data_IF_161661794518
#
_entry.id   IF_161661794518
#
_cell.length_a   1.000
_cell.length_b   1.000
_cell.length_c   1.000
_cell.angle_alpha   90.00
_cell.angle_beta   90.00
_cell.angle_gamma   90.00
#
_symmetry.space_group_name_H-M   'P 1'
#
loop_
_entity.id
_entity.type
_entity.pdbx_description
1 polymer ?
#
# COMPACT_ATOMS: atom_id res chain seq x y z
N UNK A 1 -11.40 62.65 -49.74
CA UNK A 1 -11.06 61.40 -50.54
C UNK A 1 -10.15 60.67 -50.88
N UNK A 2 -9.41 59.44 -51.01
CA UNK A 2 -10.20 58.36 -49.91
C UNK A 2 -8.73 57.89 -48.85
N UNK A 3 -8.96 57.69 -47.82
CA UNK A 3 -8.05 56.85 -47.24
C UNK A 3 -8.73 55.47 -47.31
N UNK A 4 -7.81 54.73 -48.02
CA UNK A 4 -7.77 52.95 -48.04
C UNK A 4 -6.48 52.79 -48.09
N UNK A 5 -6.24 51.30 -47.82
CA UNK A 5 -6.71 50.49 -46.68
C UNK A 5 -5.33 49.76 -45.85
N UNK A 6 -5.91 49.87 -44.23
CA UNK A 6 -4.94 49.27 -43.65
C UNK A 6 -5.37 47.54 -43.72
N UNK A 7 -3.88 47.08 -44.56
CA UNK A 7 -4.15 45.80 -44.56
C UNK A 7 -3.75 45.29 -43.55
N UNK A 8 -4.88 45.21 -42.50
CA UNK A 8 -4.53 44.08 -41.41
C UNK A 8 -4.69 42.86 -41.88
N UNK A 9 -2.99 42.53 -41.62
CA UNK A 9 -2.06 41.13 -41.80
C UNK A 9 -2.39 39.84 -41.18
N UNK A 10 -3.08 39.94 -40.14
CA UNK A 10 -3.30 39.89 -38.73
C UNK A 10 -4.57 38.97 -38.66
N UNK A 11 -5.49 38.99 -39.32
CA UNK A 11 -6.50 38.48 -39.16
C UNK A 11 -6.12 36.91 -39.94
N UNK A 12 -5.60 35.48 -40.40
CA UNK A 12 -5.56 34.20 -40.35
C UNK A 12 -5.89 33.72 -39.33
N UNK A 13 -7.40 33.14 -39.70
CA UNK A 13 -7.93 31.71 -39.75
C UNK A 13 -7.05 31.08 -38.28
N UNK A 14 -8.14 31.05 -37.83
CA UNK A 14 -8.31 29.75 -36.57
C UNK A 14 -8.87 28.68 -37.13
N UNK A 15 -8.08 27.78 -37.64
CA UNK A 15 -9.12 26.45 -38.29
C UNK A 15 -9.87 25.71 -37.09
N UNK A 16 -10.93 25.27 -37.69
CA UNK A 16 -11.84 24.58 -36.70
C UNK A 16 -11.07 23.17 -37.03
N UNK A 17 -10.54 22.76 -36.11
CA UNK A 17 -9.51 21.96 -35.90
C UNK A 17 -7.99 21.78 -35.46
N UNK A 18 -7.34 22.73 -34.86
CA UNK A 18 -6.69 23.30 -33.95
C UNK A 18 -7.16 22.53 -32.51
N UNK A 19 -6.56 21.72 -32.33
CA UNK A 19 -6.45 20.85 -30.89
C UNK A 19 -5.59 21.67 -30.70
N UNK A 20 -6.11 22.48 -29.51
CA UNK A 20 -4.99 23.76 -28.53
C UNK A 20 -3.88 22.22 -28.25
N UNK A 21 -2.74 22.78 -28.60
CA UNK A 21 -1.67 21.85 -28.43
C UNK A 21 -1.33 22.46 -26.84
N UNK A 22 -2.14 21.78 -25.88
CA UNK A 22 -1.75 22.21 -24.72
C UNK A 22 -0.43 21.69 -24.17
N UNK A 23 0.16 22.66 -23.48
CA UNK A 23 1.53 23.14 -23.39
C UNK A 23 2.34 22.35 -22.74
N UNK A 24 3.88 22.01 -22.93
CA UNK A 24 4.57 20.84 -21.73
C UNK A 24 4.36 22.07 -20.77
N UNK A 25 4.83 21.77 -19.20
CA UNK A 25 5.08 22.30 -18.24
C UNK A 25 6.12 21.19 -17.63
N UNK A 26 6.80 21.81 -16.20
CA UNK A 26 7.36 20.98 -15.45
C UNK A 26 6.02 20.81 -14.53
N UNK A 27 7.04 19.50 -13.35
CA UNK A 27 6.19 18.45 -12.69
C UNK A 27 5.30 19.24 -11.59
N UNK A 28 4.24 19.31 -11.10
CA UNK A 28 3.82 19.21 -10.01
C UNK A 28 3.27 18.12 -8.78
N UNK A 29 3.66 18.35 -7.71
CA UNK A 29 2.94 17.19 -6.86
C UNK A 29 1.40 17.75 -6.56
N UNK A 30 0.68 17.00 -6.91
CA UNK A 30 -1.33 17.35 -6.63
C UNK A 30 -1.74 16.13 -5.28
N UNK A 31 -0.76 15.23 -5.27
CA UNK A 31 -1.30 14.58 -4.17
C UNK A 31 0.24 14.11 -3.06
N UNK A 32 0.73 14.43 -2.12
CA UNK A 32 1.61 14.59 -0.93
C UNK A 32 0.90 13.23 -0.23
N UNK A 33 2.62 12.64 0.11
CA UNK A 33 2.14 11.38 1.06
C UNK A 33 1.91 12.07 2.40
N UNK A 34 1.34 11.31 3.42
CA UNK A 34 1.10 11.35 4.27
C UNK A 34 1.65 10.18 5.22
N UNK A 35 1.71 11.04 6.52
CA UNK A 35 2.67 9.84 7.54
C UNK A 35 1.62 8.64 7.96
N UNK A 36 2.37 7.50 8.02
CA UNK A 36 1.70 6.22 7.88
C UNK A 36 2.11 4.91 9.32
N UNK A 37 1.48 4.63 9.78
CA UNK A 37 1.74 3.70 10.91
C UNK A 37 0.77 2.30 10.86
N UNK A 38 1.39 1.29 10.15
CA UNK A 38 1.30 0.33 10.02
C UNK A 38 1.82 -1.03 10.65
N UNK A 39 1.20 -2.43 10.90
CA UNK A 39 1.33 -3.36 11.50
C UNK A 39 2.60 -4.07 10.55
N UNK A 40 3.29 -4.37 11.07
CA UNK A 40 4.18 -5.44 10.51
C UNK A 40 3.95 -6.31 9.46
N UNK A 41 4.43 -6.98 8.68
CA UNK A 41 3.86 -8.05 7.30
C UNK A 41 2.41 -7.71 6.86
N UNK A 42 2.12 -6.71 7.36
CA UNK A 42 0.99 -6.14 6.68
C UNK A 42 1.27 -5.32 5.18
N UNK A 43 0.64 -5.00 4.13
CA UNK A 43 0.61 -4.12 3.08
C UNK A 43 0.33 -2.82 3.74
N UNK A 44 0.78 -1.65 2.61
CA UNK A 44 0.84 -0.44 3.04
C UNK A 44 1.14 0.17 1.52
N UNK A 45 0.77 1.59 1.23
CA UNK A 45 0.95 2.03 0.32
C UNK A 45 0.60 4.06 0.51
N UNK A 46 2.10 4.29 0.11
CA UNK A 46 2.41 6.07 0.20
C UNK A 46 1.74 6.62 -1.10
N UNK A 47 0.89 7.43 -0.20
CA UNK A 47 0.27 8.15 -2.34
C UNK A 47 1.36 8.88 -2.66
N UNK A 48 1.41 8.91 -3.91
CA UNK A 48 1.89 10.14 -4.68
C UNK A 48 1.54 10.54 -5.80
N UNK A 49 0.94 11.47 -6.18
CA UNK A 49 0.65 12.03 -7.58
C UNK A 49 0.91 13.36 -8.45
N UNK A 50 1.77 12.58 -9.15
CA UNK A 50 2.39 14.31 -10.29
C UNK A 50 1.63 14.30 -11.36
N UNK A 51 1.11 15.99 -11.68
CA UNK A 51 0.98 16.53 -12.81
C UNK A 51 1.99 16.83 -13.95
N UNK A 52 2.16 16.88 -14.57
CA UNK A 52 3.40 17.70 -15.82
C UNK A 52 3.38 16.85 -17.02
N UNK A 53 3.44 18.12 -17.99
CA UNK A 53 3.64 17.37 -19.56
C UNK A 53 5.10 17.62 -19.79
N UNK A 54 5.71 16.62 -20.80
CA UNK A 54 5.47 15.45 -21.02
C UNK A 54 5.03 14.80 -19.66
N UNK A 55 4.42 13.89 -19.31
CA UNK A 55 4.14 13.02 -17.97
C UNK A 55 5.29 12.53 -17.49
N UNK A 56 5.57 13.04 -15.85
CA UNK A 56 6.92 12.96 -15.53
C UNK A 56 6.96 11.47 -15.10
N UNK A 57 8.19 11.25 -14.91
CA UNK A 57 8.70 9.90 -14.01
C UNK A 57 8.42 10.37 -12.90
N UNK A 58 8.55 9.37 -12.04
CA UNK A 58 8.49 9.33 -10.48
C UNK A 58 9.20 8.64 -9.83
N UNK A 59 9.90 8.87 -8.67
CA UNK A 59 11.13 8.22 -8.14
C UNK A 59 10.78 8.24 -6.56
N UNK A 60 11.36 7.23 -5.75
CA UNK A 60 11.26 7.47 -4.15
C UNK A 60 12.42 7.58 -3.57
N UNK A 61 12.43 8.17 -2.44
CA UNK A 61 13.91 8.21 -1.82
C UNK A 61 13.47 7.95 -0.41
N UNK A 62 13.86 7.92 0.44
CA UNK A 62 14.12 6.91 1.73
C UNK A 62 14.97 7.67 2.69
N UNK A 63 15.07 8.42 3.50
CA UNK A 63 16.51 9.01 4.24
C UNK A 63 17.53 9.61 3.45
N UNK A 64 17.09 9.83 2.24
CA UNK A 64 17.99 10.57 1.49
C UNK A 64 18.71 9.58 0.15
N UNK A 65 18.08 8.07 0.24
CA UNK A 65 18.36 7.25 -0.55
C UNK A 65 17.50 6.52 -2.23
N UNK A 66 18.02 6.50 -2.86
CA UNK A 66 17.02 6.09 -3.70
C UNK A 66 16.13 4.65 -3.48
N UNK A 67 14.77 4.63 -3.07
CA UNK A 67 14.36 3.45 -3.33
C UNK A 67 14.57 2.44 -4.51
N UNK A 68 14.77 1.06 -4.56
CA UNK A 68 14.72 0.34 -5.18
C UNK A 68 13.16 -0.33 -5.48
N UNK A 69 12.44 -0.68 -6.53
CA UNK A 69 11.21 -1.06 -6.44
C UNK A 69 11.54 -2.26 -8.02
N UNK A 70 10.25 -2.80 -7.67
CA UNK A 70 9.73 -3.91 -8.83
C UNK A 70 10.11 -3.22 -10.48
N UNK A 71 10.50 -2.08 -10.66
CA UNK A 71 10.74 -1.46 -11.87
C UNK A 71 12.48 -2.02 -12.06
N UNK A 72 13.28 -1.63 -10.52
CA UNK A 72 15.11 -1.89 -11.09
C UNK A 72 15.23 -3.58 -10.64
N UNK A 73 14.21 -3.98 -9.61
CA UNK A 73 14.87 -5.06 -8.92
C UNK A 73 13.23 -6.30 -9.21
N UNK A 74 13.04 -7.15 -10.18
CA UNK A 74 12.02 -8.04 -10.02
C UNK A 74 11.31 -8.87 -8.45
N UNK A 75 12.75 -8.87 -7.72
CA UNK A 75 12.42 -9.34 -6.42
C UNK A 75 11.81 -8.53 -5.12
N UNK A 76 11.52 -7.32 -5.65
CA UNK A 76 11.73 -6.30 -4.87
C UNK A 76 10.31 -6.63 -3.74
N UNK A 77 10.06 -6.49 -2.53
CA UNK A 77 8.50 -6.31 -2.34
C UNK A 77 7.89 -4.65 -2.53
N UNK A 78 8.65 -4.05 -3.15
CA UNK A 78 8.14 -2.29 -3.06
C UNK A 78 7.68 -2.50 -4.27
N UNK A 79 6.64 -1.93 -5.28
CA UNK A 79 6.23 -1.63 -6.35
C UNK A 79 5.96 -0.61 -6.24
N UNK A 80 6.53 0.07 -7.43
CA UNK A 80 6.25 1.87 -8.25
C UNK A 80 4.88 1.70 -9.20
N UNK A 81 3.47 2.36 -8.79
CA UNK A 81 2.40 1.91 -9.31
C UNK A 81 2.62 3.25 -10.40
N UNK A 82 1.43 2.89 -11.05
CA UNK A 82 1.11 3.67 -12.49
C UNK A 82 0.80 5.47 -12.28
N UNK A 83 0.09 5.37 -10.51
CA UNK A 83 -0.27 6.76 -10.21
C UNK A 83 1.09 8.02 -9.53
N UNK A 84 2.44 6.40 -9.48
CA UNK A 84 3.51 7.39 -8.32
C UNK A 84 3.26 6.86 -7.48
N UNK A 85 2.34 6.64 -6.62
CA UNK A 85 2.34 5.82 -5.46
C UNK A 85 3.37 4.56 -5.36
N UNK A 86 4.26 4.56 -3.87
CA UNK A 86 5.25 3.38 -3.42
C UNK A 86 3.86 2.73 -2.67
N UNK A 87 4.03 1.05 -3.14
CA UNK A 87 2.98 0.05 -2.61
C UNK A 87 4.09 -0.86 -1.91
N UNK A 88 3.88 -1.23 -0.99
CA UNK A 88 4.55 -2.38 -0.43
C UNK A 88 3.89 -3.30 0.22
N UNK A 89 4.33 -4.56 -0.94
CA UNK A 89 3.89 -5.85 -0.41
C UNK A 89 3.31 -6.49 1.11
N UNK A 90 4.54 -6.02 1.81
CA UNK A 90 4.50 -6.38 3.17
C UNK A 90 5.15 -4.95 3.82
N UNK A 91 5.40 -5.03 4.98
CA UNK A 91 6.26 -4.01 5.99
C UNK A 91 7.09 -4.89 6.36
N UNK A 92 8.30 -4.80 6.18
CA UNK A 92 9.44 -5.29 6.59
C UNK A 92 10.29 -4.34 8.00
N UNK A 93 9.88 -4.94 9.30
CA UNK A 93 10.56 -4.98 10.10
C UNK A 93 10.99 -5.78 11.23
N UNK A 94 12.43 -5.90 11.17
CA UNK A 94 13.38 -7.00 12.17
C UNK A 94 13.88 -5.98 12.98
N UNK A 95 14.61 -7.08 14.02
CA UNK A 95 15.10 -6.46 15.21
C UNK A 95 16.90 -5.88 14.53
N UNK A 96 17.52 -6.87 13.81
CA UNK A 96 18.83 -6.20 13.07
C UNK A 96 18.68 -5.19 11.93
N UNK A 97 17.33 -5.23 11.22
CA UNK A 97 17.29 -4.78 9.92
C UNK A 97 15.73 -4.15 9.53
N UNK A 98 15.51 -2.75 9.52
CA UNK A 98 14.47 -2.11 9.30
C UNK A 98 14.33 -1.35 7.89
N UNK A 99 14.03 -1.60 6.82
CA UNK A 99 14.55 -1.63 5.73
C UNK A 99 13.93 -0.47 4.94
N UNK A 100 11.89 -0.96 5.29
CA UNK A 100 11.07 0.22 5.38
C UNK A 100 10.59 1.00 6.50
N UNK A 101 11.22 1.16 7.73
CA UNK A 101 10.87 2.46 8.28
C UNK A 101 11.77 3.57 8.12
N UNK A 102 11.38 4.61 7.85
CA UNK A 102 12.40 5.59 7.64
C UNK A 102 11.08 7.26 6.76
N UNK A 103 12.07 8.00 6.55
CA UNK A 103 11.35 9.28 6.30
C UNK A 103 11.47 9.17 4.50
N UNK A 104 10.12 9.11 3.76
CA UNK A 104 9.88 9.05 2.44
C UNK A 104 9.20 10.28 1.73
N UNK A 105 10.15 10.69 0.02
CA UNK A 105 9.33 11.74 -0.84
C UNK A 105 9.36 11.21 -2.24
N UNK A 106 8.27 11.22 -2.66
CA UNK A 106 8.73 11.23 -3.75
C UNK A 106 9.04 12.65 -4.92
N UNK A 107 9.38 12.23 -5.53
CA UNK A 107 10.30 13.17 -7.05
C UNK A 107 9.76 12.71 -8.57
N UNK A 108 9.20 13.76 -9.07
CA UNK A 108 8.89 14.20 -10.33
C UNK A 108 8.95 14.70 -11.13
N UNK A 109 9.57 13.87 -12.26
CA UNK A 109 10.89 14.39 -13.40
C UNK A 109 10.12 14.73 -14.69
N UNK A 110 10.19 15.65 -15.35
CA UNK A 110 10.47 15.38 -16.88
C UNK A 110 11.31 17.11 -17.27
N UNK A 111 11.48 16.64 -19.15
CA UNK A 111 12.52 17.57 -19.38
C UNK A 111 12.41 19.30 -18.91
N UNK A 112 11.38 19.82 -18.19
CA UNK A 112 11.49 20.93 -17.93
C UNK A 112 11.61 21.35 -16.38
N UNK A 113 11.48 19.91 -15.49
CA UNK A 113 12.50 20.35 -13.67
C UNK A 113 11.60 18.98 -13.12
N UNK A 114 11.71 19.60 -11.86
CA UNK A 114 11.65 18.69 -11.21
C UNK A 114 10.37 19.14 -9.94
N UNK A 115 9.69 18.22 -8.94
CA UNK A 115 8.79 18.62 -8.26
C UNK A 115 9.08 17.64 -7.45
N UNK A 116 9.59 17.64 -6.26
CA UNK A 116 9.39 16.93 -4.75
C UNK A 116 8.73 17.35 -3.90
N UNK A 117 7.94 15.97 -3.60
CA UNK A 117 6.94 16.22 -2.52
C UNK A 117 7.15 16.29 -1.04
N UNK A 118 6.19 16.98 0.01
CA UNK A 118 6.91 16.65 1.51
C UNK A 118 7.10 15.22 2.13
N UNK A 119 7.53 15.26 3.12
CA UNK A 119 7.82 14.33 3.44
C UNK A 119 6.76 13.18 4.55
N UNK A 120 7.19 12.19 4.24
CA UNK A 120 5.83 10.90 4.73
C UNK A 120 6.70 9.98 6.02
N UNK A 121 6.48 10.04 6.77
CA UNK A 121 6.81 9.14 7.74
C UNK A 121 6.19 7.58 7.77
N UNK A 122 7.24 6.56 7.81
CA UNK A 122 7.01 4.63 7.58
C UNK A 122 7.17 4.06 8.96
N UNK A 123 6.05 4.43 9.98
CA UNK A 123 6.57 3.53 11.17
C UNK A 123 5.62 2.10 11.09
N UNK A 124 6.12 1.27 11.52
CA UNK A 124 5.73 -0.17 11.83
C UNK A 124 4.96 0.09 13.06
N UNK A 125 3.60 0.10 13.30
CA UNK A 125 2.86 -0.44 14.46
C UNK A 125 3.71 -1.61 15.87
N UNK A 126 3.91 -0.97 16.45
CA UNK A 126 4.53 -2.47 17.88
C UNK A 126 3.65 -2.97 18.63
N UNK A 127 3.01 -3.68 17.62
CA UNK A 127 1.91 -4.85 18.71
C UNK A 127 2.65 -5.16 19.73
N UNK A 128 3.02 -5.54 20.77
CA UNK A 128 3.32 -5.55 21.69
C UNK A 128 2.52 -6.58 22.20
N UNK A 129 3.52 -8.05 21.51
CA UNK A 129 2.78 -8.95 21.93
C UNK A 129 3.11 -9.23 23.51
N UNK A 130 2.37 -8.78 24.19
CA UNK A 130 1.80 -8.97 25.72
C UNK A 130 1.76 -10.49 26.04
N UNK A 131 2.97 -10.99 25.97
CA UNK A 131 3.58 -12.16 26.65
C UNK A 131 2.66 -12.39 27.71
N UNK A 132 1.32 -12.68 28.12
CA UNK A 132 1.11 -13.13 29.52
C UNK A 132 1.77 -14.10 30.02
N UNK A 133 2.86 -13.61 30.43
CA UNK A 133 4.13 -14.60 31.34
C UNK A 133 3.33 -14.82 32.75
N UNK A 134 2.47 -16.38 32.71
CA UNK A 134 1.49 -16.53 33.99
C UNK A 134 2.92 -16.30 34.89
N UNK A 135 2.89 -15.94 35.87
CA UNK A 135 3.03 -16.65 37.32
C UNK A 135 3.65 -17.86 37.84
N UNK A 136 4.78 -18.69 37.49
CA UNK A 136 5.04 -19.62 37.68
C UNK A 136 4.25 -19.99 39.51
N UNK A 137 2.82 -20.30 39.13
CA UNK A 137 1.88 -20.56 40.31
C UNK A 137 0.76 -20.16 40.39
N UNK A 138 0.55 -19.56 38.70
CA UNK A 138 -1.46 -18.86 38.71
C UNK A 138 -2.02 -20.32 38.19
N UNK A 139 -2.61 -20.62 39.03
CA UNK A 139 -3.66 -21.92 38.66
C UNK A 139 -4.67 -21.57 37.45
N UNK A 140 -5.05 -22.19 36.40
CA UNK A 140 -6.19 -21.78 35.70
C UNK A 140 -7.36 -22.19 36.02
N UNK A 141 -8.28 -21.08 35.94
CA UNK A 141 -9.25 -21.53 37.04
C UNK A 141 -10.06 -22.95 35.98
N UNK A 142 -10.34 -23.78 36.09
CA UNK A 142 -11.02 -25.02 35.63
C UNK A 142 -12.35 -24.54 35.27
N UNK A 143 -12.73 -24.52 34.14
CA UNK A 143 -13.87 -24.85 33.57
C UNK A 143 -14.24 -26.39 32.78
N UNK A 144 -14.99 -26.85 33.81
CA UNK A 144 -15.52 -28.06 32.93
C UNK A 144 -14.34 -29.42 33.41
N UNK A 145 -15.64 -29.78 33.81
CA UNK A 145 -14.82 -31.67 34.52
C UNK A 145 -14.66 -32.53 33.56
N UNK A 146 -13.78 -33.03 33.15
CA UNK A 146 -13.77 -35.00 32.08
C UNK A 146 -12.48 -35.39 32.69
N UNK A 147 -12.66 -36.18 33.75
CA UNK A 147 -11.40 -37.47 33.71
C UNK A 147 -11.05 -37.72 32.24
N UNK A 148 -9.91 -38.23 32.42
CA UNK A 148 -8.82 -39.23 31.96
C UNK A 148 -7.54 -38.79 32.13
N UNK A 149 -7.08 -40.13 32.92
CA UNK A 149 -5.24 -40.09 33.03
C UNK A 149 -4.54 -40.69 31.74
N UNK A 150 -3.84 -40.28 31.55
CA UNK A 150 -2.78 -40.73 30.74
C UNK A 150 -1.17 -39.62 31.15
N UNK A 151 -0.15 -40.81 31.60
CA UNK A 151 1.07 -40.31 32.11
C UNK A 151 1.85 -40.41 30.97
N UNK A 152 2.58 -39.34 30.43
CA UNK A 152 3.63 -39.32 29.26
C UNK A 152 4.19 -38.01 28.99
N UNK A 153 5.32 -37.74 28.59
CA UNK A 153 6.65 -37.27 28.09
C UNK A 153 6.42 -36.05 27.45
N UNK A 154 7.07 -34.71 27.62
CA UNK A 154 6.96 -33.83 26.41
C UNK A 154 6.47 -34.18 25.07
N UNK A 155 5.42 -32.49 24.70
CA UNK A 155 6.00 -32.78 23.02
C UNK A 155 5.22 -31.45 22.86
N UNK A 156 5.92 -30.98 22.12
CA UNK A 156 5.50 -29.15 21.17
C UNK A 156 4.11 -29.29 20.90
N UNK A 157 3.32 -28.64 20.88
CA UNK A 157 1.75 -28.64 20.99
C UNK A 157 1.48 -27.38 19.86
N UNK A 158 1.88 -28.14 18.73
CA UNK A 158 0.97 -27.52 17.06
C UNK A 158 -0.30 -27.53 17.49
N UNK A 159 -0.54 -25.79 17.26
CA UNK A 159 -2.27 -25.37 17.12
C UNK A 159 -2.76 -26.04 16.24
N UNK A 160 -4.24 -26.35 16.23
CA UNK A 160 -4.96 -26.53 15.21
C UNK A 160 -5.49 -25.88 14.25
N UNK A 161 -5.69 -25.68 13.02
CA UNK A 161 -6.10 -24.58 12.10
C UNK A 161 -7.61 -24.81 12.20
N UNK A 162 -8.50 -23.76 12.89
CA UNK A 162 -9.63 -23.61 12.72
C UNK A 162 -10.64 -23.40 11.53
N UNK A 163 -10.90 -24.51 10.32
CA UNK A 163 -11.40 -24.05 9.77
C UNK A 163 -12.49 -22.96 9.57
N UNK A 164 -12.91 -22.16 8.87
CA UNK A 164 -13.87 -21.77 8.15
C UNK A 164 -15.01 -22.16 9.03
N UNK A 165 -16.19 -20.94 9.57
CA UNK A 165 -17.83 -20.96 9.61
C UNK A 165 -18.58 -19.72 8.46
N UNK A 166 -19.02 -21.00 7.68
CA UNK A 166 -19.92 -20.62 6.59
C UNK A 166 -21.24 -20.34 7.49
N UNK A 167 -22.00 -19.35 7.60
CA UNK A 167 -23.21 -19.29 8.26
C UNK A 167 -24.16 -19.18 7.35
N UNK A 168 -25.06 -20.51 6.58
CA UNK A 168 -26.38 -20.33 6.05
C UNK A 168 -27.05 -21.17 6.52
N UNK A 169 -27.70 -21.71 7.76
CA UNK A 169 -29.05 -22.05 7.93
C UNK A 169 -30.37 -22.71 6.79
N UNK A 170 -30.86 -23.71 6.74
CA UNK A 170 -32.33 -24.06 6.15
C UNK A 170 -32.93 -24.74 6.49
N UNK A 171 -33.76 -25.31 7.05
CA UNK A 171 -34.89 -26.38 7.64
C UNK A 171 -35.44 -27.60 6.89
N UNK A 172 -35.70 -28.34 7.26
CA UNK A 172 -36.91 -28.98 6.44
C UNK A 172 -37.21 -30.65 6.69
N UNK A 173 -37.77 -31.33 7.35
CA UNK A 173 -37.99 -32.11 7.68
C UNK A 173 -38.87 -33.44 6.96
N UNK A 174 -38.63 -34.06 6.59
CA UNK A 174 -39.69 -35.73 6.93
C UNK A 174 -39.23 -36.96 6.41
N UNK A 175 -39.66 -37.93 7.38
CA UNK A 175 -39.16 -39.37 6.98
C UNK A 175 -39.61 -40.27 6.13
N UNK A 176 -39.22 -41.38 5.45
CA UNK A 176 -39.77 -42.48 5.31
C UNK A 176 -38.71 -43.61 4.58
N UNK A 177 -38.42 -44.41 4.87
CA UNK A 177 -38.70 -45.71 4.81
C UNK A 177 -37.94 -46.43 3.25
N UNK A 178 -37.11 -47.84 3.48
CA UNK A 178 -37.22 -49.17 2.79
C UNK A 178 -36.14 -49.22 1.64
N UNK A 179 -34.99 -49.83 2.05
CA UNK A 179 -34.91 -51.10 1.54
C UNK A 179 -35.17 -50.95 -0.18
N UNK A 180 -34.41 -50.96 -0.87
CA UNK A 180 -33.50 -52.37 -1.84
C UNK A 180 -32.13 -52.04 -2.50
#
# INVERSE_FOLDING_TARGET
MEMTKIDNWWIREVHPGSRLRQEDYAPRIIEHPSDLIVSKGEPATLNCKAEGRPTPTVEWYKDGERVETDRENPRSHRMLLHSGSLFFLRIVHGRRSKPDEGSYVCVARNYLGEAVSHNASLEPHQLNSKRFQFPLGSVALNGVSGSDNLVGDGQDVTMPLDLHSDPYGGNGPDGTRRTQ
#
